data_IF_143628526771
#
_entry.id   IF_143628526771
#
_cell.length_a   1.000
_cell.length_b   1.000
_cell.length_c   1.000
_cell.angle_alpha   90.00
_cell.angle_beta   90.00
_cell.angle_gamma   90.00
#
_symmetry.space_group_name_H-M   'P 1'
#
loop_
_entity.id
_entity.type
_entity.pdbx_description
1 polymer ?
#
# COMPACT_ATOMS: atom_id res chain seq x y z
N UNK A 1 -15.88 0.34 -21.23
CA UNK A 1 -15.63 -0.68 -21.26
C UNK A 1 -15.13 -0.77 -19.88
N UNK A 2 -15.48 -1.25 -19.07
CA UNK A 2 -14.35 -1.07 -17.42
C UNK A 2 -13.02 -1.34 -17.83
N UNK A 3 -12.10 -0.40 -17.42
CA UNK A 3 -10.59 -0.84 -17.68
C UNK A 3 -10.40 -2.53 -17.30
N UNK A 4 -9.80 -3.04 -18.31
CA UNK A 4 -9.55 -4.75 -18.01
C UNK A 4 -8.66 -4.82 -17.20
N UNK A 5 -7.66 -4.02 -16.91
CA UNK A 5 -6.70 -3.92 -15.71
C UNK A 5 -7.64 -3.85 -13.92
N UNK A 6 -8.34 -3.30 -13.92
CA UNK A 6 -9.65 -3.17 -12.86
C UNK A 6 -10.04 -4.46 -12.38
N UNK A 7 -10.13 -4.91 -13.25
CA UNK A 7 -10.86 -6.06 -13.14
C UNK A 7 -9.99 -7.48 -12.99
N UNK A 8 -8.58 -7.32 -13.66
CA UNK A 8 -7.63 -7.95 -13.22
C UNK A 8 -6.98 -7.43 -11.75
N UNK A 9 -6.82 -6.85 -11.38
CA UNK A 9 -6.45 -6.04 -9.97
C UNK A 9 -7.39 -6.83 -9.11
N UNK A 10 -8.54 -6.51 -9.11
CA UNK A 10 -9.91 -6.95 -8.23
C UNK A 10 -9.62 -8.75 -8.21
N UNK A 11 -9.12 -9.43 -8.93
CA UNK A 11 -9.30 -10.56 -9.11
C UNK A 11 -8.29 -11.65 -8.94
N UNK A 12 -7.25 -10.64 -8.83
CA UNK A 12 -5.37 -10.98 -8.64
C UNK A 12 -5.96 -11.49 -7.11
N UNK A 13 -4.91 -12.85 -7.13
CA UNK A 13 -4.23 -13.90 -5.99
C UNK A 13 -3.45 -13.19 -5.26
N UNK A 14 -2.76 -11.97 -4.98
CA UNK A 14 -1.84 -12.24 -4.17
C UNK A 14 -1.81 -12.42 -3.18
N UNK A 15 -3.17 -12.36 -2.19
CA UNK A 15 -2.79 -12.65 -0.54
C UNK A 15 -2.44 -14.03 -0.73
N UNK A 16 -2.10 -15.26 -1.51
CA UNK A 16 -1.50 -16.66 -1.10
C UNK A 16 -0.61 -16.56 -0.89
N UNK A 17 0.58 -15.14 -0.88
CA UNK A 17 1.82 -14.97 -0.51
C UNK A 17 2.00 -13.95 0.45
N UNK A 18 0.77 -12.41 0.20
CA UNK A 18 1.30 -11.44 0.59
C UNK A 18 0.72 -11.06 1.70
N UNK A 19 0.36 -10.20 2.29
CA UNK A 19 -0.32 -9.69 3.00
C UNK A 19 -0.98 -8.23 2.69
N UNK A 20 -1.56 -7.79 3.59
CA UNK A 20 -1.89 -6.21 3.53
C UNK A 20 -0.93 -5.59 4.53
N UNK A 21 0.46 -4.59 3.90
CA UNK A 21 0.99 -3.82 4.74
C UNK A 21 0.46 -2.88 5.60
N UNK A 22 1.06 -2.88 6.61
CA UNK A 22 0.35 -1.30 7.79
C UNK A 22 0.82 0.12 5.85
N UNK A 23 -0.12 0.95 6.41
CA UNK A 23 -0.05 2.52 6.27
C UNK A 23 0.39 3.11 7.22
N UNK A 24 1.39 3.98 7.74
CA UNK A 24 1.74 4.57 8.97
C UNK A 24 2.08 5.72 8.40
N UNK A 25 1.86 6.46 9.58
CA UNK A 25 2.29 8.09 9.38
C UNK A 25 3.55 8.56 10.03
N UNK A 26 4.40 8.85 8.85
CA UNK A 26 5.52 9.89 9.17
C UNK A 26 5.83 10.97 9.94
N UNK A 27 5.61 10.74 11.53
CA UNK A 27 4.91 12.33 12.11
C UNK A 27 6.44 13.53 11.99
N UNK A 28 7.70 13.15 12.10
CA UNK A 28 8.91 13.69 11.71
C UNK A 28 8.54 14.27 10.02
N UNK A 29 8.64 13.53 9.43
CA UNK A 29 8.57 14.16 7.81
C UNK A 29 7.53 15.09 7.85
N UNK A 30 5.91 14.55 8.13
CA UNK A 30 4.55 15.40 7.82
C UNK A 30 4.90 16.37 8.61
N UNK A 31 5.79 16.99 10.01
CA UNK A 31 5.64 17.75 10.47
C UNK A 31 6.80 18.33 9.41
N UNK A 32 8.29 18.40 9.40
CA UNK A 32 8.88 18.94 8.27
C UNK A 32 8.48 19.57 6.71
N UNK A 33 7.68 18.35 6.25
CA UNK A 33 7.11 18.92 5.12
C UNK A 33 5.34 19.79 4.73
N UNK A 34 5.03 19.61 5.94
CA UNK A 34 4.07 21.15 6.29
C UNK A 34 2.92 19.88 5.71
N UNK A 35 2.65 18.15 5.64
CA UNK A 35 1.51 17.66 4.96
C UNK A 35 1.25 16.30 5.61
N UNK A 36 0.35 15.53 5.35
CA UNK A 36 0.16 13.91 5.98
C UNK A 36 0.81 13.60 5.51
N UNK A 37 1.88 13.01 5.64
CA UNK A 37 2.43 11.75 4.82
C UNK A 37 2.09 10.52 5.62
N UNK A 38 2.01 9.59 4.89
CA UNK A 38 1.92 8.19 5.05
C UNK A 38 2.84 6.85 4.61
N UNK A 39 3.48 6.20 5.18
CA UNK A 39 3.80 5.05 4.69
C UNK A 39 3.32 3.63 4.18
N UNK A 40 3.31 3.42 3.28
CA UNK A 40 2.85 1.81 2.92
C UNK A 40 4.26 1.43 3.33
N UNK A 41 3.81 -0.10 3.95
CA UNK A 41 4.82 -0.50 4.82
C UNK A 41 5.28 -2.28 4.31
N UNK A 42 5.43 -1.70 2.85
CA UNK A 42 5.58 -3.38 1.84
C UNK A 42 7.21 -4.13 2.45
N UNK A 43 7.62 -3.24 3.14
CA UNK A 43 9.11 -4.15 3.38
C UNK A 43 8.53 -5.14 4.40
N UNK A 44 7.57 -5.05 5.28
CA UNK A 44 7.29 -5.99 6.07
C UNK A 44 6.87 -7.20 5.81
N UNK A 45 6.42 -7.24 4.32
CA UNK A 45 6.24 -8.52 3.53
C UNK A 45 7.12 -10.08 4.09
N UNK A 46 6.62 -11.21 4.15
CA UNK A 46 7.06 -11.83 4.54
C UNK A 46 7.87 -12.56 2.96
N UNK A 47 9.11 -12.44 3.22
CA UNK A 47 9.63 -13.75 1.78
C UNK A 47 10.08 -14.69 2.42
#
# INVERSE_FOLDING_TARGET
>A
MYCDYLVQILTARVYDVAQESPLETAPNLSKRLQNNLLLKREDMQSV
#
